data_IF_825849158557
#
_entry.id   IF_825849158557
#
_cell.length_a   1.000
_cell.length_b   1.000
_cell.length_c   1.000
_cell.angle_alpha   90.00
_cell.angle_beta   90.00
_cell.angle_gamma   90.00
#
_symmetry.space_group_name_H-M   'P 1'
#
loop_
_entity.id
_entity.type
_entity.pdbx_description
1 polymer ?
#
# COMPACT_ATOMS: atom_id res chain seq x y z
N UNK A 1 3.71 -21.96 3.60
CA UNK A 1 4.23 -22.58 4.74
C UNK A 1 5.11 -23.58 4.01
N UNK A 2 5.30 -24.37 3.12
CA UNK A 2 6.39 -25.08 2.39
C UNK A 2 7.75 -24.92 2.47
N UNK A 3 7.64 -23.53 2.48
CA UNK A 3 9.10 -22.75 2.44
C UNK A 3 9.36 -22.33 3.95
N UNK A 4 8.84 -22.72 4.95
CA UNK A 4 9.38 -21.84 6.18
C UNK A 4 9.37 -20.23 5.92
N UNK A 5 8.60 -19.71 5.20
CA UNK A 5 8.24 -17.89 5.10
C UNK A 5 7.88 -17.61 6.59
N UNK A 6 8.54 -16.47 6.81
CA UNK A 6 8.06 -16.08 8.05
C UNK A 6 7.09 -14.94 8.50
N UNK A 7 6.87 -14.74 7.49
CA UNK A 7 5.13 -14.40 7.13
C UNK A 7 5.14 -13.49 5.70
N UNK A 8 4.28 -12.58 5.32
CA UNK A 8 4.29 -11.75 3.98
C UNK A 8 4.37 -10.40 3.69
N UNK A 9 5.95 -9.80 3.53
CA UNK A 9 5.89 -8.78 4.06
C UNK A 9 4.86 -7.87 2.41
N UNK A 10 4.66 -8.29 1.74
CA UNK A 10 3.69 -7.30 0.86
C UNK A 10 2.68 -8.52 0.15
N UNK A 11 1.68 -8.67 0.49
CA UNK A 11 0.31 -8.77 -0.28
C UNK A 11 0.06 -7.60 -1.43
N UNK A 12 0.09 -8.00 -2.53
CA UNK A 12 -0.62 -7.21 -3.77
C UNK A 12 -2.10 -7.23 -3.66
N UNK A 13 -3.19 -6.39 -3.35
CA UNK A 13 -4.34 -6.20 -3.43
C UNK A 13 -4.45 -6.05 -5.03
N UNK A 14 -3.64 -6.12 -6.08
CA UNK A 14 -4.39 -5.48 -7.75
C UNK A 14 -5.14 -6.36 -8.34
N UNK A 15 -4.21 -8.24 -7.98
CA UNK A 15 -5.07 -9.25 -8.65
C UNK A 15 -6.61 -9.76 -7.77
N UNK A 16 -6.88 -8.62 -7.24
CA UNK A 16 -8.27 -9.07 -6.57
C UNK A 16 -9.18 -8.22 -7.55
N UNK A 17 -8.58 -6.82 -7.94
CA UNK A 17 -9.34 -6.13 -9.29
C UNK A 17 -9.20 -6.60 -10.19
N UNK A 18 -7.87 -6.90 -11.05
CA UNK A 18 -7.74 -7.50 -12.06
C UNK A 18 -8.31 -8.90 -12.83
N UNK A 19 -9.14 -9.10 -11.50
CA UNK A 19 -9.39 -11.00 -11.82
C UNK A 19 -11.28 -10.47 -12.40
N UNK A 20 -11.46 -9.36 -11.68
CA UNK A 20 -13.16 -9.05 -12.11
C UNK A 20 -13.29 -8.35 -13.20
N UNK A 21 -14.24 -8.67 -13.50
CA UNK A 21 -15.61 -7.74 -14.73
C UNK A 21 -15.68 -6.47 -14.31
N UNK A 22 -16.39 -5.88 -13.04
CA UNK A 22 -17.06 -4.72 -12.25
C UNK A 22 -16.13 -4.51 -10.98
N UNK A 23 -16.33 -3.67 -10.34
CA UNK A 23 -15.48 -3.14 -8.75
C UNK A 23 -15.98 -4.50 -7.95
N UNK A 24 -15.32 -5.01 -7.63
CA UNK A 24 -14.90 -6.21 -6.34
C UNK A 24 -16.09 -5.94 -5.31
N UNK A 25 -16.97 -6.66 -4.96
CA UNK A 25 -17.80 -6.43 -3.94
C UNK A 25 -16.82 -6.45 -2.34
N UNK A 26 -17.73 -5.73 -1.22
CA UNK A 26 -17.09 -5.87 0.06
C UNK A 26 -16.62 -7.43 0.33
N UNK A 27 -17.55 -7.92 -0.09
CA UNK A 27 -17.77 -9.61 0.40
C UNK A 27 -16.51 -10.73 -0.27
N UNK A 28 -16.71 -10.32 -1.55
CA UNK A 28 -15.48 -10.84 -2.68
C UNK A 28 -14.06 -10.63 -1.92
N UNK A 29 -13.61 -9.30 -1.70
CA UNK A 29 -12.45 -8.74 -1.53
C UNK A 29 -12.30 -8.95 0.27
N UNK A 30 -13.33 -9.34 1.11
CA UNK A 30 -13.50 -9.99 2.27
C UNK A 30 -12.22 -11.62 2.47
N UNK A 31 -13.37 -12.11 1.30
CA UNK A 31 -13.01 -13.83 1.29
C UNK A 31 -11.42 -13.72 1.30
N UNK A 32 -10.95 -12.89 -0.53
CA UNK A 32 -9.83 -13.20 -0.77
C UNK A 32 -8.63 -12.42 0.50
N UNK A 33 -8.99 -11.83 1.22
CA UNK A 33 -7.99 -11.56 2.54
C UNK A 33 -7.85 -12.27 3.34
N UNK A 34 -8.98 -12.82 3.90
CA UNK A 34 -9.38 -13.66 4.73
C UNK A 34 -8.96 -14.92 4.58
N UNK A 35 -9.06 -15.85 3.40
CA UNK A 35 -8.24 -16.77 2.87
C UNK A 35 -6.40 -16.84 3.49
N UNK A 36 -6.46 -15.93 2.67
CA UNK A 36 -4.57 -15.41 3.21
C UNK A 36 -3.73 -14.99 4.35
N UNK A 37 -4.89 -14.17 5.10
CA UNK A 37 -4.71 -13.73 6.95
C UNK A 37 -4.61 -15.19 7.60
N UNK A 38 -6.10 -16.05 7.42
CA UNK A 38 -6.31 -17.06 7.84
C UNK A 38 -5.21 -18.16 7.74
N UNK A 39 -5.12 -18.82 6.84
CA UNK A 39 -3.83 -19.29 6.22
C UNK A 39 -1.67 -19.09 6.77
N UNK A 40 -1.74 -18.09 7.37
CA UNK A 40 -0.47 -17.84 7.70
C UNK A 40 -0.61 -17.18 8.82
N UNK A 41 -1.96 -17.55 9.39
CA UNK A 41 -1.80 -17.07 10.87
C UNK A 41 -1.48 -18.11 12.06
N UNK A 42 -0.47 -18.04 13.05
CA UNK A 42 -0.35 -16.60 13.54
C UNK A 42 1.24 -15.45 13.16
N UNK A 43 1.43 -16.04 11.99
CA UNK A 43 2.77 -15.20 11.01
C UNK A 43 2.40 -13.50 10.16
N UNK A 44 2.95 -13.01 10.40
CA UNK A 44 2.19 -11.76 9.66
C UNK A 44 2.08 -10.95 8.45
N UNK A 45 1.09 -10.75 8.61
CA UNK A 45 0.95 -10.62 6.68
C UNK A 45 0.31 -8.90 6.51
N UNK A 46 1.67 -8.30 5.81
CA UNK A 46 0.95 -6.60 5.26
C UNK A 46 0.59 -6.63 3.95
N UNK A 47 -0.51 -6.18 4.43
CA UNK A 47 -1.51 -5.68 3.26
C UNK A 47 -1.50 -4.41 2.56
N UNK A 48 -0.93 -4.54 1.18
CA UNK A 48 -1.00 -3.02 0.38
C UNK A 48 -2.53 -2.49 0.00
N UNK A 49 -2.80 -1.17 -0.08
CA UNK A 49 -4.26 -1.34 -0.57
C UNK A 49 -4.12 -0.97 -2.08
N UNK A 50 -5.09 -1.09 -2.76
CA UNK A 50 -5.18 -0.66 -4.27
C UNK A 50 -4.28 0.21 -4.78
N UNK A 51 -3.10 -0.22 -5.59
CA UNK A 51 -2.14 0.15 -6.68
C UNK A 51 -2.35 0.40 -7.75
N UNK A 52 -3.39 0.32 -8.13
CA UNK A 52 -4.49 0.67 -9.59
C UNK A 52 -3.39 1.98 -10.54
N UNK A 53 -3.84 1.84 -11.70
CA UNK A 53 -3.31 3.12 -12.54
C UNK A 53 -1.86 2.77 -13.17
N UNK A 54 -1.34 3.84 -13.76
CA UNK A 54 -0.08 3.66 -14.60
C UNK A 54 -0.01 2.11 -15.56
N UNK A 55 0.73 1.04 -14.98
CA UNK A 55 0.79 0.33 -15.93
C UNK A 55 -0.51 -1.06 -15.72
N UNK A 56 -0.94 -0.79 -14.58
CA UNK A 56 -2.29 -1.36 -14.13
C UNK A 56 -3.48 -0.78 -14.33
N UNK A 57 -4.26 -1.02 -14.99
CA UNK A 57 -5.47 -0.39 -15.47
C UNK A 57 -6.69 -1.73 -15.82
N UNK A 58 -7.94 -1.37 -15.21
CA UNK A 58 -8.75 -1.77 -15.37
C UNK A 58 -9.52 -1.08 -16.17
N UNK A 59 -10.83 -1.46 -16.86
CA UNK A 59 -11.75 -1.11 -18.14
C UNK A 59 -12.76 -0.66 -17.29
N UNK A 60 -13.46 -1.31 -16.24
CA UNK A 60 -14.66 -0.75 -15.52
C UNK A 60 -14.26 0.36 -14.61
N UNK A 61 -12.53 1.09 -14.28
CA UNK A 61 -12.48 2.07 -13.80
C UNK A 61 -12.96 3.01 -14.17
N UNK A 62 -12.30 3.22 -15.62
CA UNK A 62 -12.98 4.33 -16.76
C UNK A 62 -12.00 5.20 -16.68
N UNK A 63 -10.68 5.49 -16.13
CA UNK A 63 -9.52 5.72 -16.12
C UNK A 63 -9.32 6.83 -17.02
N UNK A 64 -9.66 8.35 -17.13
CA UNK A 64 -8.85 8.57 -18.51
C UNK A 64 -7.14 8.52 -18.76
N UNK A 65 -6.87 8.75 -20.43
CA UNK A 65 -5.64 8.21 -20.80
C UNK A 65 -5.16 9.60 -19.82
N UNK A 66 -3.84 9.16 -19.50
CA UNK A 66 -2.63 9.95 -19.37
C UNK A 66 -1.58 10.61 -19.88
N UNK A 67 -0.63 11.14 -20.35
CA UNK A 67 0.91 11.35 -21.07
C UNK A 67 1.54 10.65 -20.01
N UNK A 68 1.67 10.35 -18.88
CA UNK A 68 2.42 10.32 -17.94
C UNK A 68 2.02 9.81 -16.59
N UNK A 69 1.59 8.41 -16.83
CA UNK A 69 0.40 7.33 -15.88
C UNK A 69 1.20 7.43 -14.61
N UNK A 70 2.14 7.24 -14.77
CA UNK A 70 3.16 6.82 -13.40
C UNK A 70 3.33 7.95 -12.66
N UNK A 71 3.39 9.35 -12.84
CA UNK A 71 2.95 10.68 -12.50
C UNK A 71 1.50 11.27 -12.16
N UNK A 72 0.66 10.52 -12.61
CA UNK A 72 -0.57 10.18 -12.25
C UNK A 72 -1.48 10.17 -11.14
N UNK A 73 -3.26 9.83 -12.06
CA UNK A 73 -3.59 9.54 -10.89
C UNK A 73 -3.80 8.03 -10.84
N UNK A 74 -3.09 7.53 -9.49
CA UNK A 74 -2.83 6.40 -9.47
C UNK A 74 -2.84 5.71 -7.94
N UNK A 75 -3.34 4.44 -7.51
CA UNK A 75 -2.92 4.54 -6.05
C UNK A 75 -3.85 4.75 -4.62
N UNK A 76 -3.61 5.49 -4.46
CA UNK A 76 -4.18 6.61 -2.87
C UNK A 76 -4.37 7.51 -3.48
N UNK A 77 -4.44 8.31 -5.05
CA UNK A 77 -5.29 9.57 -5.20
C UNK A 77 -6.56 8.68 -5.93
N UNK A 78 -6.28 7.64 -5.98
CA UNK A 78 -7.70 6.80 -6.60
C UNK A 78 -8.46 6.68 -5.47
N UNK A 79 -7.73 6.59 -4.40
CA UNK A 79 -8.72 6.21 -3.05
C UNK A 79 -8.96 7.21 -2.17
N UNK A 80 -8.38 8.22 -2.64
CA UNK A 80 -9.15 9.52 -1.55
C UNK A 80 -10.01 10.15 -2.50
N UNK A 81 -10.13 10.48 -3.70
CA UNK A 81 -11.31 11.15 -4.59
C UNK A 81 -12.20 10.15 -4.60
N UNK A 82 -12.06 8.53 -4.17
CA UNK A 82 -13.33 7.54 -5.02
C UNK A 82 -13.22 6.95 -3.90
N UNK A 83 -13.94 7.79 -2.86
CA UNK A 83 -14.02 7.74 -1.34
C UNK A 83 -14.72 6.35 -0.77
N UNK A 84 -15.85 5.67 -1.88
CA UNK A 84 -16.60 5.04 -1.77
C UNK A 84 -16.22 3.44 -1.96
N UNK A 85 -15.52 3.34 -2.89
CA UNK A 85 -14.10 2.40 -3.82
C UNK A 85 -13.04 2.04 -2.56
N UNK A 86 -12.79 3.06 -2.35
CA UNK A 86 -11.43 2.85 -0.95
C UNK A 86 -12.30 2.28 0.19
N UNK A 87 -13.44 3.12 0.58
CA UNK A 87 -14.16 2.58 2.38
C UNK A 87 -14.17 0.82 1.83
N UNK A 88 -14.63 0.67 0.59
CA UNK A 88 -14.83 -0.88 0.23
C UNK A 88 -14.01 -1.83 0.69
N UNK A 89 -12.64 -1.41 0.25
CA UNK A 89 -11.49 -2.28 0.18
C UNK A 89 -11.01 -2.16 1.96
N UNK A 90 -11.24 -0.81 2.77
CA UNK A 90 -10.72 -0.68 3.90
C UNK A 90 -11.77 -1.85 4.94
N UNK A 91 -13.27 -1.80 4.58
CA UNK A 91 -13.97 -2.58 5.52
C UNK A 91 -13.60 -4.00 5.24
N UNK A 92 -13.25 -4.38 3.89
CA UNK A 92 -12.89 -5.95 3.63
C UNK A 92 -11.75 -6.14 4.42
N UNK A 93 -10.85 -5.70 4.62
CA UNK A 93 -9.81 -5.92 5.13
C UNK A 93 -10.19 -5.60 6.45
N UNK A 94 -10.22 -4.60 7.06
CA UNK A 94 -10.89 -4.71 8.42
C UNK A 94 -11.32 -5.84 9.28
N UNK A 95 -12.71 -6.63 8.53
CA UNK A 95 -12.98 -7.52 8.54
C UNK A 95 -12.19 -8.99 8.76
N UNK A 96 -11.22 -8.87 7.72
CA UNK A 96 -10.34 -10.05 7.27
C UNK A 96 -9.32 -9.65 8.41
N UNK A 97 -8.69 -9.49 9.10
CA UNK A 97 -7.96 -8.74 10.50
C UNK A 97 -8.53 -9.15 11.58
N UNK A 98 -9.91 -9.98 11.69
CA UNK A 98 -10.27 -10.72 12.73
C UNK A 98 -9.67 -12.27 12.89
N UNK A 99 -9.18 -12.69 11.44
CA UNK A 99 -8.67 -13.96 11.61
C UNK A 99 -7.20 -14.48 11.46
N UNK A 100 -5.99 -13.64 11.52
CA UNK A 100 -4.82 -13.68 12.01
C UNK A 100 -4.30 -12.35 11.72
N UNK A 101 -3.02 -12.14 11.94
CA UNK A 101 -2.23 -11.10 12.10
C UNK A 101 -1.89 -9.96 11.00
N UNK A 102 -2.63 -9.01 10.59
CA UNK A 102 -2.35 -8.42 9.47
C UNK A 102 -1.90 -7.23 9.69
N UNK A 103 -1.36 -6.07 8.94
CA UNK A 103 -0.92 -5.04 8.81
C UNK A 103 -1.68 -4.48 7.58
N UNK A 104 -2.22 -3.48 7.69
CA UNK A 104 -2.35 -2.21 6.58
C UNK A 104 -1.29 -1.53 6.09
N UNK A 105 -1.30 -1.43 4.66
CA UNK A 105 0.05 -0.72 4.36
C UNK A 105 -0.23 0.50 2.65
N UNK A 106 -0.14 1.52 3.01
CA UNK A 106 -0.98 2.35 1.60
C UNK A 106 0.60 2.86 1.24
N UNK A 107 0.07 2.48 -0.66
CA UNK A 107 1.18 2.86 -1.61
C UNK A 107 1.55 4.00 -1.99
N UNK A 108 2.16 4.75 -2.50
CA UNK A 108 2.22 5.86 -2.83
C UNK A 108 2.10 7.10 -2.25
N UNK A 109 2.24 7.38 -1.62
CA UNK A 109 1.84 8.49 -0.28
C UNK A 109 3.10 9.40 -0.58
N UNK A 110 2.72 11.01 -0.88
CA UNK A 110 3.51 12.15 -1.10
C UNK A 110 3.64 12.84 -0.40
N UNK A 111 2.54 13.09 0.68
CA UNK A 111 2.56 14.41 1.57
C UNK A 111 1.72 13.47 3.34
N UNK A 112 1.93 14.09 4.05
CA UNK A 112 1.54 14.10 5.81
C UNK A 112 0.10 13.76 5.31
N UNK A 113 -0.61 14.52 4.24
CA UNK A 113 -1.80 15.46 4.40
C UNK A 113 -2.70 13.42 4.24
N UNK A 114 -2.21 13.38 2.83
CA UNK A 114 -2.76 12.12 2.18
C UNK A 114 -3.12 10.98 3.25
N UNK A 115 -1.70 10.71 3.83
CA UNK A 115 -1.88 9.16 4.93
C UNK A 115 -2.60 9.73 6.33
N UNK A 116 -2.88 11.05 5.88
CA UNK A 116 -3.93 11.16 7.55
C UNK A 116 -5.53 11.49 6.75
N UNK A 117 -5.63 11.27 5.75
CA UNK A 117 -6.89 11.73 4.67
C UNK A 117 -6.89 10.10 4.87
N UNK A 118 -6.58 8.90 4.61
CA UNK A 118 -6.30 8.12 4.34
C UNK A 118 -6.51 7.08 5.58
N UNK A 119 -5.86 7.41 6.68
CA UNK A 119 -6.15 7.02 7.84
C UNK A 119 -7.49 6.69 8.81
N UNK A 120 -7.84 8.68 8.50
CA UNK A 120 -9.67 8.95 8.50
C UNK A 120 -10.43 8.44 8.15
N UNK A 121 -10.03 8.07 6.51
CA UNK A 121 -11.07 6.81 5.69
C UNK A 121 -11.30 5.61 6.78
N UNK A 122 -9.98 5.35 7.06
CA UNK A 122 -9.92 3.99 7.49
C UNK A 122 -10.58 3.76 8.90
N UNK A 123 -10.31 5.02 9.80
CA UNK A 123 -10.91 4.96 11.16
C UNK A 123 -12.93 5.55 10.78
N UNK A 124 -13.29 5.93 10.11
CA UNK A 124 -14.51 6.10 9.47
C UNK A 124 -15.35 4.23 9.49
N UNK A 125 -14.61 3.24 8.64
CA UNK A 125 -14.83 2.26 8.38
C UNK A 125 -15.16 1.65 9.95
N UNK A 126 -13.94 1.35 10.19
CA UNK A 126 -13.44 1.12 11.73
C UNK A 126 -14.83 0.96 12.49
N UNK A 127 -15.34 2.33 12.67
CA UNK A 127 -16.67 3.26 13.31
C UNK A 127 -17.94 2.60 13.19
N UNK A 128 -17.68 2.06 11.50
CA UNK A 128 -19.01 1.89 10.71
C UNK A 128 -19.36 0.60 11.31
N UNK A 129 -18.27 -0.54 11.15
CA UNK A 129 -18.22 -2.07 11.16
C UNK A 129 -18.02 -2.42 12.93
N UNK A 130 -18.03 -1.60 13.70
CA UNK A 130 -17.64 -1.93 15.72
C UNK A 130 -19.65 -1.39 15.34
N UNK A 131 -20.22 0.06 14.62
CA UNK A 131 -21.64 0.00 15.25
C UNK A 131 -22.65 -1.28 14.51
N UNK A 132 -21.79 -1.71 13.45
CA UNK A 132 -22.89 -3.00 12.55
C UNK A 132 -22.69 -4.26 14.18
N UNK A 133 -21.52 -4.07 14.60
CA UNK A 133 -21.14 -5.88 15.59
C UNK A 133 -20.57 -6.32 15.03
N UNK A 134 -19.41 -5.58 13.62
CA UNK A 134 -18.85 -6.97 12.95
C UNK A 134 -17.28 -6.44 13.73
N UNK A 135 -17.00 -7.93 13.64
CA UNK A 135 -15.37 -8.43 14.45
C UNK A 135 -14.28 -8.00 13.61
N UNK A 136 -13.75 -7.34 14.31
CA UNK A 136 -12.14 -7.02 13.81
C UNK A 136 -10.65 -7.23 14.79
N UNK A 137 -9.66 -7.59 13.83
CA UNK A 137 -8.35 -7.45 15.00
C UNK A 137 -8.47 -5.95 15.40
N UNK A 138 -7.60 -6.40 16.48
CA UNK A 138 -7.73 -5.37 17.94
C UNK A 138 -6.29 -4.21 17.56
N UNK A 139 -5.25 -5.30 17.21
CA UNK A 139 -4.08 -4.45 16.85
C UNK A 139 -3.61 -4.09 15.76
N UNK A 140 -4.39 -3.49 14.76
CA UNK A 140 -3.40 -4.00 12.86
C UNK A 140 -3.16 -2.60 13.03
N UNK A 141 -1.57 -2.92 12.84
CA UNK A 141 -0.79 -1.68 12.39
C UNK A 141 -0.90 -1.20 11.16
N UNK A 142 -0.67 0.30 10.62
CA UNK A 142 -0.99 0.56 9.71
C UNK A 142 -0.14 1.74 9.40
N UNK A 143 0.65 1.62 8.13
CA UNK A 143 1.95 1.80 7.38
C UNK A 143 1.96 2.56 6.08
N UNK A 144 2.70 2.85 5.80
CA UNK A 144 2.90 3.81 4.05
C UNK A 144 4.15 2.91 3.44
N UNK A 145 4.40 2.32 2.59
CA UNK A 145 5.50 2.57 1.54
C UNK A 145 5.66 3.64 0.99
N UNK A 146 7.35 3.83 1.36
CA UNK A 146 8.27 5.01 1.11
C UNK A 146 8.49 4.33 -0.59
N UNK A 147 8.10 5.10 -1.40
CA UNK A 147 8.32 4.73 -2.80
C UNK A 147 8.34 5.83 -3.49
N UNK A 148 8.70 7.15 -2.91
CA UNK A 148 8.20 8.66 -4.15
C UNK A 148 10.14 9.09 -2.95
N UNK A 149 10.15 10.10 -3.99
CA UNK A 149 11.93 11.03 -3.22
C UNK A 149 10.97 11.94 -1.81
N UNK A 150 9.44 12.42 -2.43
CA UNK A 150 8.71 13.07 -1.56
C UNK A 150 8.66 12.59 -0.11
N UNK A 151 8.12 11.28 -0.06
CA UNK A 151 8.39 10.83 1.02
C UNK A 151 9.48 10.63 1.80
N UNK A 152 10.34 10.32 1.03
CA UNK A 152 11.74 10.15 1.79
C UNK A 152 11.98 11.32 2.64
N UNK A 153 11.79 12.75 2.02
CA UNK A 153 11.95 14.45 2.45
C UNK A 153 11.43 14.10 3.82
N UNK A 154 10.28 13.76 3.74
CA UNK A 154 9.14 13.92 4.86
C UNK A 154 9.24 12.53 5.80
N UNK A 155 9.98 12.00 5.28
CA UNK A 155 10.36 10.53 6.52
C UNK A 155 9.83 10.33 7.81
N UNK A 156 10.54 11.98 8.87
CA UNK A 156 10.11 11.99 9.56
C UNK A 156 8.78 12.26 10.10
N UNK A 157 8.40 12.88 9.73
CA UNK A 157 6.99 13.26 9.80
C UNK A 157 5.98 12.42 9.68
N UNK A 158 6.17 11.07 8.72
CA UNK A 158 5.32 10.79 8.41
C UNK A 158 5.40 9.08 9.27
N UNK A 159 6.86 8.92 10.05
CA UNK A 159 7.16 8.10 10.85
C UNK A 159 6.33 8.18 12.24
N UNK A 160 5.84 9.64 12.26
CA UNK A 160 5.18 9.84 13.72
C UNK A 160 3.37 9.12 13.22
N UNK A 161 3.43 9.39 12.42
CA UNK A 161 1.69 8.81 12.09
C UNK A 161 1.65 7.15 11.62
N UNK A 162 2.86 5.97 11.51
CA UNK A 162 2.74 5.30 11.10
C UNK A 162 3.85 4.14 12.21
N UNK A 163 2.80 2.89 12.08
CA UNK A 163 3.46 1.90 13.03
C UNK A 163 4.77 0.88 12.41
N UNK A 164 4.72 1.34 10.97
CA UNK A 164 6.17 0.54 10.10
C UNK A 164 5.73 1.67 8.58
N UNK A 165 7.47 1.06 7.84
CA UNK A 165 7.62 1.81 6.58
C UNK A 165 7.87 0.12 5.84
N UNK A 166 7.48 0.46 4.44
CA UNK A 166 7.94 -0.52 3.66
C UNK A 166 8.90 0.99 2.39
N UNK A 167 9.74 -0.45 2.16
CA UNK A 167 10.43 1.15 1.24
C UNK A 167 10.25 0.09 -0.34
N UNK A 168 9.44 1.01 -0.96
CA UNK A 168 8.96 0.27 -2.31
C UNK A 168 10.29 0.43 -3.77
N UNK A 169 11.34 -0.09 -3.65
CA UNK A 169 12.49 0.36 -4.42
C UNK A 169 12.45 0.50 -5.87
N UNK A 170 11.39 -0.53 -6.52
CA UNK A 170 10.84 -0.21 -7.81
C UNK A 170 10.44 1.69 -8.02
N UNK A 171 9.51 1.60 -7.55
CA UNK A 171 9.20 3.08 -7.68
C UNK A 171 9.73 4.08 -7.09
N UNK A 172 10.79 3.78 -6.23
CA UNK A 172 11.78 4.92 -5.78
C UNK A 172 12.85 4.61 -6.54
N UNK A 173 13.23 3.94 -6.98
CA UNK A 173 14.30 4.21 -8.45
C UNK A 173 14.07 4.94 -9.53
N UNK A 174 12.06 4.58 -9.90
CA UNK A 174 12.25 5.09 -11.00
C UNK A 174 11.84 6.62 -11.15
N UNK A 175 11.18 7.05 -9.58
CA UNK A 175 10.79 8.69 -9.56
C UNK A 175 12.53 9.12 -8.83
N UNK A 176 12.99 8.34 -8.30
CA UNK A 176 14.69 9.19 -8.19
C UNK A 176 15.52 9.58 -9.01
N UNK A 177 15.26 8.69 -10.09
CA UNK A 177 16.59 8.31 -11.23
C UNK A 177 15.68 9.27 -12.64
N UNK A 178 14.29 9.54 -12.33
CA UNK A 178 13.16 10.10 -13.82
C UNK A 178 13.14 9.50 -14.55
N UNK A 179 13.25 8.13 -14.42
CA UNK A 179 13.02 7.30 -15.77
C UNK A 179 12.12 6.37 -15.48
N UNK A 180 11.15 5.92 -16.84
CA UNK A 180 10.05 5.01 -17.17
C UNK A 180 10.36 3.89 -16.65
N UNK A 181 10.23 2.67 -15.77
CA UNK A 181 10.61 1.09 -15.72
C UNK A 181 9.75 -0.26 -16.98
N UNK A 182 8.75 0.96 -17.59
CA UNK A 182 8.02 0.10 -18.64
C UNK A 182 8.85 0.58 -20.15
N UNK A 183 9.73 1.09 -20.32
CA UNK A 183 10.31 1.61 -21.24
C UNK A 183 11.63 0.72 -21.55
N UNK A 184 11.45 0.06 -22.03
CA UNK A 184 12.61 -1.10 -22.63
C UNK A 184 14.02 -0.39 -23.07
N UNK A 185 14.32 0.85 -23.83
CA UNK A 185 14.80 1.64 -23.99
C UNK A 185 15.63 2.06 -23.08
N UNK A 186 15.06 2.27 -21.93
CA UNK A 186 15.67 3.05 -20.31
C UNK A 186 16.15 1.83 -19.49
N UNK A 187 16.05 0.47 -19.81
CA UNK A 187 16.13 -0.57 -18.80
C UNK A 187 17.58 -0.44 -18.71
N UNK A 188 19.23 -0.01 -19.46
CA UNK A 188 20.42 0.27 -19.52
C UNK A 188 20.53 1.08 -18.41
N UNK A 189 19.62 2.17 -18.14
CA UNK A 189 19.95 3.25 -17.19
C UNK A 189 18.97 2.83 -15.82
N UNK A 190 18.22 1.81 -15.62
CA UNK A 190 17.61 1.55 -14.69
C UNK A 190 18.47 0.81 -14.12
N UNK A 191 18.86 0.91 -12.41
CA UNK A 191 20.07 0.72 -11.44
C UNK A 191 19.58 1.08 -10.34
N UNK A 192 18.93 0.22 -9.44
CA UNK A 192 17.87 0.18 -8.12
C UNK A 192 19.18 0.13 -7.27
N UNK A 193 20.73 -0.33 -7.37
CA UNK A 193 21.88 0.05 -6.79
C UNK A 193 22.09 1.68 -7.20
N UNK A 194 21.53 2.86 -7.49
CA UNK A 194 22.23 3.69 -7.91
C UNK A 194 22.39 4.76 -6.72
N UNK A 195 23.32 5.29 -6.31
CA UNK A 195 23.57 6.40 -4.80
C UNK A 195 22.86 7.42 -4.54
N UNK A 196 22.02 7.45 -5.18
CA UNK A 196 21.15 8.18 -4.35
C UNK A 196 19.51 7.61 -3.97
N UNK A 197 19.29 6.54 -4.69
CA UNK A 197 18.91 5.41 -4.37
C UNK A 197 18.97 4.67 -2.94
N UNK A 198 19.90 4.22 -2.82
CA UNK A 198 20.90 3.86 -1.97
C UNK A 198 20.47 5.03 -0.54
N UNK A 199 20.66 5.77 -1.01
CA UNK A 199 21.15 7.19 -0.05
C UNK A 199 19.43 7.55 0.91
N UNK A 200 18.55 7.55 -0.07
CA UNK A 200 17.18 7.54 -0.09
C UNK A 200 16.75 6.48 0.73
N UNK A 201 17.10 4.96 0.64
CA UNK A 201 16.97 3.80 1.58
C UNK A 201 17.88 3.92 2.93
N UNK A 202 18.72 4.73 3.24
CA UNK A 202 19.40 4.66 4.47
C UNK A 202 18.48 5.82 5.09
N UNK A 203 17.90 7.09 4.27
CA UNK A 203 17.10 8.13 4.75
C UNK A 203 16.00 7.64 5.44
N UNK A 204 15.39 6.59 4.69
CA UNK A 204 14.01 6.24 5.43
C UNK A 204 14.28 5.12 6.53
N UNK A 205 15.45 4.54 6.74
CA UNK A 205 15.44 3.81 7.60
C UNK A 205 15.93 4.16 8.93
N UNK A 206 16.92 5.28 8.44
CA UNK A 206 17.49 6.49 9.94
C UNK A 206 15.81 7.03 10.44
N UNK A 207 14.90 7.31 9.76
CA UNK A 207 13.78 8.03 10.32
C UNK A 207 12.66 7.29 10.71
N UNK A 208 12.56 6.28 10.60
CA UNK A 208 11.81 5.31 11.17
C UNK A 208 12.39 4.80 12.16
N UNK A 209 14.00 4.44 12.24
CA UNK A 209 14.64 3.88 13.21
C UNK A 209 14.29 5.25 14.65
N UNK A 210 14.52 6.39 14.58
CA UNK A 210 14.25 7.42 15.19
C UNK A 210 13.18 7.32 15.69
N UNK A 211 12.00 7.23 15.07
CA UNK A 211 10.80 7.26 16.06
C UNK A 211 10.33 5.97 16.40
N UNK A 212 11.11 4.70 16.39
CA UNK A 212 11.05 3.62 16.58
C UNK A 212 10.36 3.11 16.35
N UNK A 213 9.95 2.99 15.17
CA UNK A 213 8.71 1.66 13.93
C UNK A 213 10.07 0.69 13.24
N UNK A 214 9.24 -0.06 13.14
CA UNK A 214 10.30 -1.18 11.76
C UNK A 214 9.91 -0.09 10.24
N UNK A 215 11.00 -0.76 9.31
CA UNK A 215 11.39 -0.60 8.28
C UNK A 215 11.59 -1.57 7.43
N UNK A 216 10.71 -2.28 6.72
CA UNK A 216 10.80 -3.25 5.77
C UNK A 216 11.32 -2.56 4.59
N UNK A 217 11.85 -3.97 3.22
CA UNK A 217 12.44 -3.53 1.90
C UNK A 217 12.08 -4.14 1.22
#
# INVERSE_FOLDING_TARGET
>A
QQNDAGGVGLFRTEFVYLNCKDYPSEDYQFEAYKQVVESLAPRKVVVRTCDIGADKTVDYMKLDHEDNPALGYRAIRICLTRKDFFKTQLRALLRASAYGNMSIMFPMITSLRELQDAKAVLEECRAELAAEGVKMGQNIEVGTMIETPAAVLIADELAQECDFFSIGTNDLTQYTCALDRQNAKLEPFFNPHHPAVLRAIKMTIEAGHRHGIWVGI
#
